data_IF_490536593758
#
_entry.id   IF_490536593758
#
_cell.length_a   1.000
_cell.length_b   1.000
_cell.length_c   1.000
_cell.angle_alpha   90.00
_cell.angle_beta   90.00
_cell.angle_gamma   90.00
#
_symmetry.space_group_name_H-M   'P 1'
#
loop_
_entity.id
_entity.type
_entity.pdbx_description
1 polymer ?
#
# COMPACT_ATOMS: atom_id res chain seq x y z
N UNK A 1 3.86 -1.62 -0.55
CA UNK A 1 2.24 -0.70 -0.43
C UNK A 1 2.40 -0.72 1.42
N UNK A 2 1.81 0.25 1.86
CA UNK A 2 1.55 0.42 3.09
C UNK A 2 -0.39 0.22 3.37
N UNK A 3 -0.58 -0.26 4.57
CA UNK A 3 -1.73 -0.19 4.77
C UNK A 3 -1.93 0.77 6.21
N UNK A 4 -2.71 1.56 6.12
CA UNK A 4 -2.67 2.37 7.51
C UNK A 4 -4.12 2.55 7.81
N UNK A 5 -4.61 2.18 9.15
CA UNK A 5 -5.78 1.69 10.00
C UNK A 5 -6.67 3.09 10.00
N UNK A 6 -7.21 3.62 9.15
CA UNK A 6 -8.08 4.79 9.53
C UNK A 6 -9.19 5.12 10.30
N UNK A 7 -9.66 3.53 11.40
CA UNK A 7 -10.50 3.59 12.16
C UNK A 7 -10.08 2.59 13.29
N UNK A 8 -10.09 3.65 14.55
CA UNK A 8 -9.99 2.75 15.90
C UNK A 8 -11.31 1.97 16.22
N UNK A 9 -10.53 0.99 16.71
CA UNK A 9 -11.93 -0.60 16.87
C UNK A 9 -12.41 0.04 18.05
N UNK A 10 -12.55 1.25 18.65
CA UNK A 10 -13.26 1.46 20.45
C UNK A 10 -13.64 3.45 19.87
N UNK A 11 -13.20 3.68 19.08
CA UNK A 11 -13.73 5.64 18.78
C UNK A 11 -13.37 5.75 17.49
N UNK A 12 -13.82 5.14 16.73
CA UNK A 12 -14.53 5.59 15.74
C UNK A 12 -12.98 6.01 14.62
N UNK A 13 -13.22 7.01 13.57
CA UNK A 13 -12.39 7.72 12.96
C UNK A 13 -10.68 8.05 13.78
N UNK A 14 -9.75 7.50 13.44
CA UNK A 14 -8.47 8.49 14.15
C UNK A 14 -8.38 9.99 13.37
N UNK A 15 -7.39 10.59 14.59
CA UNK A 15 -7.36 11.57 14.29
C UNK A 15 -6.43 12.45 13.59
N UNK A 16 -6.14 13.66 12.43
CA UNK A 16 -5.33 13.91 12.19
C UNK A 16 -3.75 14.01 12.39
N UNK A 17 -3.80 13.98 13.92
CA UNK A 17 -2.67 14.06 14.51
C UNK A 17 -2.01 12.21 14.50
N UNK A 18 -3.00 11.56 14.66
CA UNK A 18 -2.61 10.45 14.69
C UNK A 18 -2.07 9.42 12.98
N UNK A 19 -2.61 10.16 12.11
CA UNK A 19 -2.69 10.11 10.64
C UNK A 19 -1.42 10.17 10.42
N UNK A 20 -1.08 11.70 10.47
CA UNK A 20 0.38 12.52 10.93
C UNK A 20 1.88 11.74 11.33
N UNK A 21 1.52 11.24 12.20
CA UNK A 21 2.17 10.30 13.05
C UNK A 21 2.44 8.83 11.82
N UNK A 22 1.22 8.32 11.55
CA UNK A 22 1.30 6.60 10.43
C UNK A 22 2.00 7.10 9.58
N UNK A 23 2.11 8.53 8.59
CA UNK A 23 2.79 8.98 7.61
C UNK A 23 4.38 8.92 7.46
N UNK A 24 4.98 10.10 8.77
CA UNK A 24 6.01 9.86 9.05
C UNK A 24 6.69 8.61 9.34
N UNK A 25 5.84 8.19 10.27
CA UNK A 25 6.44 6.46 10.42
C UNK A 25 7.17 5.92 8.91
N UNK A 26 6.12 5.66 8.16
CA UNK A 26 6.14 5.58 6.78
C UNK A 26 7.08 5.79 5.89
N UNK A 27 7.17 7.28 6.16
CA UNK A 27 8.71 8.43 5.08
C UNK A 27 10.11 7.82 6.05
N UNK A 28 9.64 7.36 7.05
CA UNK A 28 11.21 7.20 8.01
C UNK A 28 11.66 5.63 7.50
N UNK A 29 10.59 4.89 6.81
CA UNK A 29 11.03 3.24 6.63
C UNK A 29 12.32 3.47 5.54
N UNK A 30 12.94 3.11 5.27
CA UNK A 30 14.24 3.18 4.03
C UNK A 30 13.35 1.85 3.44
N UNK A 31 13.31 2.72 1.81
CA UNK A 31 12.98 1.65 0.87
C UNK A 31 13.69 0.79 0.40
N UNK A 32 13.45 -0.26 0.10
CA UNK A 32 14.60 -1.16 -0.44
C UNK A 32 14.12 -1.60 -2.14
N UNK A 33 15.46 -1.24 -2.57
CA UNK A 33 15.89 -0.91 -4.09
C UNK A 33 15.51 -2.40 -4.80
N UNK A 34 15.19 -3.43 -4.07
CA UNK A 34 15.14 -4.55 -5.12
C UNK A 34 13.30 -4.74 -4.62
N UNK A 35 12.72 -4.08 -4.07
CA UNK A 35 11.16 -4.15 -4.67
C UNK A 35 11.09 -3.89 -5.71
N UNK A 36 10.11 -4.71 -6.64
CA UNK A 36 9.52 -4.73 -8.03
C UNK A 36 8.60 -3.10 -7.64
N UNK A 37 8.28 -2.81 -8.56
CA UNK A 37 7.40 -1.32 -8.71
C UNK A 37 5.75 -2.54 -9.23
N UNK A 38 5.51 -3.16 -8.41
CA UNK A 38 4.18 -3.90 -8.63
C UNK A 38 2.61 -3.28 -8.84
N UNK A 39 2.79 -1.97 -8.89
CA UNK A 39 1.70 -0.93 -8.94
C UNK A 39 1.28 -0.79 -10.94
N UNK A 40 2.51 -1.45 -11.27
CA UNK A 40 2.92 -0.78 -12.85
C UNK A 40 2.15 -1.37 -13.29
N UNK A 41 1.73 -3.03 -12.83
CA UNK A 41 1.36 -3.91 -13.81
C UNK A 41 -0.28 -3.35 -13.88
N UNK A 42 -0.81 -2.51 -12.73
CA UNK A 42 -2.20 -2.83 -13.27
C UNK A 42 -2.81 -1.44 -14.29
N UNK A 43 -1.51 -0.49 -15.24
CA UNK A 43 -1.47 -0.13 -16.39
C UNK A 43 -1.68 -1.03 -17.55
N UNK A 44 -1.34 -2.36 -17.43
CA UNK A 44 -1.41 -2.79 -18.49
C UNK A 44 -2.74 -3.47 -19.17
N UNK A 45 -3.05 -3.65 -20.64
CA UNK A 45 -4.18 -4.17 -21.17
C UNK A 45 -4.74 -5.13 -19.82
N UNK A 46 -6.08 -5.01 -19.64
CA UNK A 46 -6.66 -5.97 -18.97
C UNK A 46 -6.30 -7.39 -18.94
N UNK A 47 -6.25 -8.10 -20.22
CA UNK A 47 -5.87 -9.66 -20.74
C UNK A 47 -4.63 -9.86 -19.97
N UNK A 48 -3.63 -9.03 -20.20
CA UNK A 48 -2.31 -8.83 -19.70
C UNK A 48 -2.03 -8.80 -18.41
N UNK A 49 -3.05 -7.75 -17.81
CA UNK A 49 -3.13 -7.70 -16.50
C UNK A 49 -3.39 -8.71 -15.44
N UNK A 50 -4.68 -9.23 -16.07
CA UNK A 50 -5.12 -10.70 -15.43
C UNK A 50 -4.22 -11.62 -14.94
N UNK A 51 -3.28 -11.93 -16.79
CA UNK A 51 -2.68 -12.85 -16.18
C UNK A 51 -0.98 -12.50 -15.52
N UNK A 52 -1.24 -11.32 -15.31
CA UNK A 52 0.07 -10.88 -14.52
C UNK A 52 -0.36 -10.94 -13.13
N UNK A 53 -1.30 -10.64 -12.21
CA UNK A 53 -2.24 -10.70 -11.52
C UNK A 53 -2.23 -12.28 -10.64
N UNK A 54 -2.55 -13.10 -11.70
CA UNK A 54 -2.57 -14.65 -11.41
C UNK A 54 -1.20 -15.01 -11.27
N UNK A 55 -0.29 -15.02 -12.00
CA UNK A 55 1.42 -15.17 -11.22
C UNK A 55 1.82 -14.10 -9.71
N UNK A 56 1.17 -12.88 -9.49
CA UNK A 56 1.31 -12.28 -8.87
C UNK A 56 0.59 -13.28 -7.36
N UNK A 57 -0.35 -13.88 -7.66
CA UNK A 57 -1.14 -14.51 -6.27
C UNK A 57 -0.85 -15.91 -6.33
N UNK A 58 0.78 -16.39 -6.59
CA UNK A 58 0.25 -17.43 -6.60
C UNK A 58 1.86 -17.49 -5.54
#
# INVERSE_FOLDING_TARGET
>A
FYSVPVRASDRGRITEGELIQQLMRIMETPADPRTPPVGILTTAKRPVWARARMELLK
#
